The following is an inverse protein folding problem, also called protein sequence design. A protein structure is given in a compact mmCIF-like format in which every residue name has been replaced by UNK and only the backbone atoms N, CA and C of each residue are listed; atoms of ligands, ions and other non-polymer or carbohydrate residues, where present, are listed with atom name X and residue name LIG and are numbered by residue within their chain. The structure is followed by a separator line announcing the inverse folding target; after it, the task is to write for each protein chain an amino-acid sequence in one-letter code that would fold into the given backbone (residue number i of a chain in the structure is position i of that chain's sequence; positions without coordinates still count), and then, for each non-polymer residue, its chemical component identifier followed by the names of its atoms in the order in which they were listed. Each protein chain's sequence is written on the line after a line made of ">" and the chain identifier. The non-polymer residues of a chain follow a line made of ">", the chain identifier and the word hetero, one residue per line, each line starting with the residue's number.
data_IF_360539813752
#
_entry.id   IF_360539813752
#
_cell.length_a   1.000
_cell.length_b   1.000
_cell.length_c   1.000
_cell.angle_alpha   90.00
_cell.angle_beta   90.00
_cell.angle_gamma   90.00
#
_symmetry.space_group_name_H-M   'P 1'
#
loop_
_entity.id
_entity.type
_entity.pdbx_description
1 polymer ?
#
# COMPACT_ATOMS: atom_id res chain seq x y z
N UNK A 1 -26.29 16.62 -4.39
CA UNK A 1 -25.57 16.73 -3.48
C UNK A 1 -25.26 15.50 -2.73
N UNK A 2 -23.69 15.26 -2.16
CA UNK A 2 -23.15 14.27 -1.60
C UNK A 2 -23.54 14.15 0.05
N UNK A 3 -25.22 13.56 0.28
CA UNK A 3 -25.46 13.04 1.09
C UNK A 3 -24.56 12.08 2.29
N UNK A 4 -23.56 11.17 1.38
CA UNK A 4 -23.16 10.34 1.74
C UNK A 4 -22.46 10.97 3.66
N UNK A 5 -21.49 12.12 3.32
CA UNK A 5 -20.72 12.35 3.99
C UNK A 5 -21.08 13.90 4.20
N UNK A 6 -21.14 13.65 5.65
CA UNK A 6 -21.86 15.10 6.46
C UNK A 6 -20.51 15.72 7.06
N UNK A 7 -19.81 15.47 6.61
CA UNK A 7 -18.16 15.96 7.29
C UNK A 7 -18.05 17.62 6.26
N UNK A 8 -17.06 18.14 7.15
CA UNK A 8 -16.08 19.05 6.33
C UNK A 8 -14.83 18.71 6.56
N UNK A 9 -13.87 18.33 5.38
CA UNK A 9 -12.69 18.11 5.52
C UNK A 9 -12.12 19.12 4.73
N UNK A 10 -10.63 19.88 5.34
CA UNK A 10 -9.47 20.97 5.38
C UNK A 10 -8.98 20.46 4.92
N UNK A 11 -7.80 21.32 3.75
CA UNK A 11 -6.43 21.11 3.55
C UNK A 11 -5.34 22.09 3.86
N UNK A 12 -4.67 21.92 4.09
CA UNK A 12 -3.79 22.67 4.32
C UNK A 12 -2.16 22.47 4.15
N UNK A 13 -1.47 22.92 3.71
CA UNK A 13 -0.12 22.80 2.87
C UNK A 13 0.74 23.22 3.87
N UNK A 14 1.48 22.60 4.05
CA UNK A 14 2.03 22.35 5.42
C UNK A 14 3.91 23.08 4.83
N UNK A 15 4.51 23.97 5.19
CA UNK A 15 5.71 24.25 4.48
C UNK A 15 6.59 23.42 4.76
N UNK A 16 7.86 22.96 4.23
CA UNK A 16 8.95 22.18 4.32
C UNK A 16 9.75 22.80 5.56
N UNK A 17 9.72 24.48 6.09
CA UNK A 17 10.51 24.76 7.62
C UNK A 17 9.74 24.75 8.37
N UNK A 18 8.53 23.95 8.43
CA UNK A 18 7.53 23.76 9.68
C UNK A 18 8.10 23.10 10.46
N UNK A 19 8.38 23.21 11.36
CA UNK A 19 8.84 22.34 13.04
C UNK A 19 8.02 22.32 13.70
N UNK A 20 6.53 22.05 14.05
CA UNK A 20 5.56 22.12 14.43
C UNK A 20 4.49 22.31 13.30
N UNK A 21 3.07 21.27 13.94
CA UNK A 21 1.70 21.36 13.35
C UNK A 21 0.86 20.85 14.32
N UNK A 22 -0.21 21.83 14.74
CA UNK A 22 -0.90 21.36 15.89
C UNK A 22 -2.22 22.11 15.37
N UNK A 23 -3.47 21.11 16.43
CA UNK A 23 -4.32 21.29 15.77
C UNK A 23 -5.05 22.45 17.08
N UNK A 24 -5.30 23.63 17.37
CA UNK A 24 -5.09 24.41 18.59
C UNK A 24 -5.92 24.41 18.95
N UNK A 25 -6.20 23.80 20.39
CA UNK A 25 -7.24 23.32 20.73
C UNK A 25 -8.12 24.37 21.08
N UNK A 26 -7.83 25.55 21.61
CA UNK A 26 -8.79 26.36 21.82
C UNK A 26 -9.15 27.50 20.38
N UNK A 27 -8.94 26.94 19.61
CA UNK A 27 -9.69 27.14 18.19
C UNK A 27 -10.79 25.81 17.71
N UNK A 28 -10.69 24.79 18.49
CA UNK A 28 -11.60 23.10 17.68
C UNK A 28 -12.19 23.13 18.67
N UNK A 29 -13.61 23.20 18.24
CA UNK A 29 -14.84 22.91 18.93
C UNK A 29 -15.45 21.54 18.56
N UNK A 30 -14.71 20.60 18.87
CA UNK A 30 -14.78 19.06 18.49
C UNK A 30 -15.48 18.30 19.64
N UNK A 31 -15.98 17.77 20.22
CA UNK A 31 -16.50 16.65 21.19
C UNK A 31 -15.42 15.41 21.12
N UNK A 32 -14.73 15.31 20.54
CA UNK A 32 -13.24 14.30 20.70
C UNK A 32 -12.08 15.10 19.42
N UNK A 33 -11.39 14.87 19.69
CA UNK A 33 -10.07 15.18 19.16
C UNK A 33 -9.24 14.08 18.97
N UNK A 34 -8.79 13.83 17.54
CA UNK A 34 -7.87 12.38 17.24
C UNK A 34 -6.82 13.51 16.47
N UNK A 35 -5.56 13.44 16.50
CA UNK A 35 -4.71 12.67 17.97
C UNK A 35 -5.02 13.87 18.82
N UNK A 36 -4.87 12.81 20.39
CA UNK A 36 -6.42 13.82 21.27
C UNK A 36 -5.22 15.13 22.01
N UNK A 37 -3.96 14.92 21.83
CA UNK A 37 -2.95 16.11 22.05
C UNK A 37 -2.90 17.29 20.88
N UNK A 38 -3.94 17.46 19.71
CA UNK A 38 -3.75 17.92 18.57
C UNK A 38 -2.05 18.03 17.77
N UNK A 39 -1.29 17.20 18.26
CA UNK A 39 0.21 17.10 17.27
C UNK A 39 -0.28 16.22 16.26
N UNK A 40 0.17 17.05 15.28
CA UNK A 40 0.26 16.37 13.45
C UNK A 40 1.59 16.11 13.21
N UNK A 41 1.98 14.69 12.78
CA UNK A 41 3.31 14.47 12.75
C UNK A 41 3.86 15.08 11.38
N UNK A 42 5.24 16.16 11.38
CA UNK A 42 5.84 16.21 10.30
C UNK A 42 7.26 15.17 9.84
N UNK A 43 7.12 15.71 8.50
CA UNK A 43 8.30 15.16 7.78
C UNK A 43 9.70 15.35 8.86
N UNK A 44 10.46 14.09 9.00
CA UNK A 44 11.75 14.49 9.84
C UNK A 44 12.97 14.43 8.95
N UNK A 45 13.07 14.68 7.17
CA UNK A 45 13.37 15.05 6.38
C UNK A 45 12.92 15.93 5.59
N UNK A 46 14.68 16.75 5.43
CA UNK A 46 15.18 17.65 4.62
C UNK A 46 15.20 17.75 2.96
N UNK A 47 15.53 18.43 2.09
CA UNK A 47 15.44 18.29 0.81
C UNK A 47 16.68 17.20 0.44
N UNK A 48 17.45 17.47 1.51
CA UNK A 48 19.08 16.37 1.51
C UNK A 48 19.08 15.67 1.81
N UNK A 49 18.18 14.83 3.02
CA UNK A 49 17.73 13.61 3.55
C UNK A 49 16.40 13.58 3.06
N UNK A 50 16.70 11.77 3.78
CA UNK A 50 15.31 10.75 3.23
C UNK A 50 14.39 10.16 4.69
N UNK A 51 13.90 9.24 4.70
CA UNK A 51 13.28 9.15 5.90
C UNK A 51 14.22 7.88 5.91
N UNK A 52 14.63 7.65 7.44
CA UNK A 52 15.41 6.70 8.19
C UNK A 52 14.70 5.11 8.03
N UNK A 53 13.37 5.43 8.36
CA UNK A 53 12.70 4.45 8.60
C UNK A 53 11.04 4.57 7.86
N UNK A 54 10.46 3.74 7.61
CA UNK A 54 9.83 3.18 6.40
C UNK A 54 8.94 2.51 7.19
N UNK A 55 7.43 1.93 7.06
CA UNK A 55 6.29 1.08 7.81
C UNK A 55 5.78 0.90 6.34
N UNK A 56 5.78 -0.63 5.97
CA UNK A 56 5.10 -1.00 4.66
C UNK A 56 3.31 -1.50 5.35
N UNK A 57 2.40 -1.29 4.90
CA UNK A 57 1.32 -1.80 5.30
C UNK A 57 0.52 -1.81 4.05
N UNK A 58 -0.62 -2.39 4.09
CA UNK A 58 -1.65 -2.75 3.02
C UNK A 58 -3.00 -3.74 3.79
N UNK A 59 -4.10 -3.59 2.86
CA UNK A 59 -5.05 -4.55 3.14
C UNK A 59 -5.67 -4.44 4.19
N UNK A 60 -5.80 -3.29 4.95
CA UNK A 60 -5.76 -3.39 6.76
C UNK A 60 -7.35 -3.39 6.87
N UNK A 61 -8.22 -3.29 6.34
CA UNK A 61 -9.71 -3.28 6.78
C UNK A 61 -10.47 -4.96 7.73
N UNK A 62 -11.56 -4.45 8.04
CA UNK A 62 -12.16 -5.78 8.72
C UNK A 62 -13.15 -6.09 7.37
N UNK A 63 -12.87 -7.50 6.94
CA UNK A 63 -13.90 -8.10 6.19
C UNK A 63 -15.24 -8.81 6.56
N UNK A 64 -16.18 -7.93 6.37
CA UNK A 64 -17.31 -7.97 6.45
C UNK A 64 -18.07 -7.97 5.24
N UNK A 65 -18.04 -8.85 4.34
CA UNK A 65 -18.67 -9.54 2.70
C UNK A 65 -20.48 -9.42 2.93
N UNK A 66 -21.09 -9.64 2.11
CA UNK A 66 -22.44 -9.65 2.03
C UNK A 66 -22.61 -11.13 2.29
N UNK A 67 -21.90 -12.07 1.75
CA UNK A 67 -21.95 -13.44 2.14
C UNK A 67 -20.92 -13.83 2.55
N UNK A 68 -20.85 -15.03 3.07
CA UNK A 68 -19.60 -15.94 3.40
C UNK A 68 -19.01 -15.71 4.82
N UNK A 69 -17.74 -15.66 5.58
CA UNK A 69 -17.66 -15.60 6.63
C UNK A 69 -17.52 -14.17 6.88
N UNK A 70 -17.05 -13.61 7.83
CA UNK A 70 -17.10 -12.41 8.51
C UNK A 70 -15.83 -12.61 9.60
N UNK A 71 -14.89 -11.78 9.32
CA UNK A 71 -13.37 -11.18 10.35
C UNK A 71 -14.19 -10.93 11.71
N UNK A 72 -13.36 -11.58 12.34
CA UNK A 72 -14.05 -10.85 14.04
C UNK A 72 -13.26 -9.78 14.04
N UNK A 73 -13.93 -8.67 13.74
CA UNK A 73 -13.74 -6.81 14.26
C UNK A 73 -13.27 -6.39 15.24
N UNK A 74 -13.88 -6.87 16.44
CA UNK A 74 -13.79 -6.56 17.82
C UNK A 74 -12.67 -7.04 18.42
N UNK A 75 -11.99 -8.26 17.68
CA UNK A 75 -11.07 -9.01 18.69
C UNK A 75 -10.46 -9.64 17.70
N UNK A 76 -10.59 -10.38 16.53
CA UNK A 76 -9.92 -11.13 15.81
C UNK A 76 -9.21 -10.48 14.93
N UNK A 77 -9.45 -9.06 14.16
CA UNK A 77 -8.99 -8.17 13.27
C UNK A 77 -7.37 -7.97 13.49
N UNK A 78 -6.49 -7.80 13.19
CA UNK A 78 -5.07 -7.51 13.74
C UNK A 78 -4.55 -6.12 13.17
N UNK A 79 -5.38 -5.48 12.33
CA UNK A 79 -4.62 -3.99 12.05
C UNK A 79 -4.53 -2.85 13.27
N UNK A 80 -5.41 -2.93 14.26
CA UNK A 80 -5.14 -1.81 15.24
C UNK A 80 -4.06 -2.63 15.92
N UNK A 81 -3.91 -3.71 16.34
CA UNK A 81 -2.39 -3.65 16.76
C UNK A 81 -1.59 -4.17 16.05
N UNK A 82 -1.22 -3.98 14.88
CA UNK A 82 0.01 -3.28 13.64
C UNK A 82 0.15 -2.14 13.56
N UNK A 83 -0.48 -1.49 13.77
CA UNK A 83 -0.56 0.24 13.30
C UNK A 83 0.14 0.75 14.77
N UNK A 84 -0.32 0.00 16.33
CA UNK A 84 0.42 0.19 17.37
C UNK A 84 2.11 -0.09 17.40
N UNK A 85 1.89 -1.37 16.92
CA UNK A 85 3.44 -2.22 16.86
C UNK A 85 4.28 -1.48 15.98
N UNK A 86 3.76 -1.15 15.06
CA UNK A 86 4.39 -0.34 13.72
C UNK A 86 4.89 1.63 14.18
N UNK A 87 3.96 2.02 15.28
CA UNK A 87 4.38 3.15 15.70
C UNK A 87 5.40 3.20 16.81
N UNK A 88 5.08 1.88 18.06
CA UNK A 88 5.64 1.69 18.87
C UNK A 88 7.72 1.86 18.18
N UNK A 89 7.80 1.56 16.75
CA UNK A 89 8.98 1.28 15.79
C UNK A 89 9.25 2.64 15.60
N UNK A 90 8.63 3.88 15.99
CA UNK A 90 8.97 5.16 15.92
C UNK A 90 9.41 5.11 14.14
N UNK A 91 8.73 5.29 12.90
CA UNK A 91 8.95 5.42 11.34
C UNK A 91 9.04 6.77 11.53
N UNK A 92 9.43 7.26 10.11
CA UNK A 92 9.45 8.60 9.68
C UNK A 92 8.68 8.65 8.72
N UNK A 93 7.80 8.05 8.35
CA UNK A 93 6.87 7.50 6.95
C UNK A 93 6.44 6.37 7.19
N UNK A 94 5.54 6.17 7.01
CA UNK A 94 4.75 4.89 6.25
C UNK A 94 3.58 4.80 4.79
N UNK A 95 3.71 3.96 4.59
CA UNK A 95 3.30 3.68 2.86
C UNK A 95 2.31 2.65 2.89
N UNK A 96 0.90 2.75 2.90
CA UNK A 96 -0.35 2.23 3.17
C UNK A 96 -0.17 1.85 1.36
N UNK A 97 -0.73 0.49 0.64
CA UNK A 97 -0.31 0.17 -0.60
C UNK A 97 -2.05 -0.24 -0.47
N UNK A 98 -3.06 0.50 0.02
CA UNK A 98 -4.57 0.52 -0.77
C UNK A 98 -5.11 -0.71 0.38
N UNK A 99 -6.65 -0.79 -0.32
CA UNK A 99 -7.99 -1.76 0.60
C UNK A 99 -7.81 -0.63 1.92
N UNK A 100 -8.48 0.03 2.44
CA UNK A 100 -9.01 0.37 3.42
C UNK A 100 -10.25 -0.34 4.07
N UNK A 101 -11.02 0.15 3.25
CA UNK A 101 -12.67 -0.50 3.85
C UNK A 101 -13.25 -1.73 3.34
N UNK A 102 -13.57 -2.84 4.25
CA UNK A 102 -13.96 -3.94 3.93
C UNK A 102 -15.30 -4.75 4.16
N UNK A 103 -16.04 -3.54 4.75
CA UNK A 103 -17.16 -3.53 5.71
C UNK A 103 -18.42 -3.44 4.55
N UNK A 104 -18.58 -4.41 3.70
CA UNK A 104 -19.41 -4.46 2.79
C UNK A 104 -20.78 -4.77 3.58
N UNK A 105 -20.92 -5.62 3.70
CA UNK A 105 -22.35 -5.63 4.91
C UNK A 105 -21.99 -5.17 6.62
N UNK A 106 -21.72 -3.54 6.94
CA UNK A 106 -21.79 -3.65 8.34
C UNK A 106 -23.03 -3.83 9.27
N UNK A 107 -24.21 -4.52 8.92
CA UNK A 107 -25.24 -5.49 9.58
C UNK A 107 -24.70 -6.65 10.45
N UNK A 108 -23.43 -7.53 9.42
CA UNK A 108 -22.97 -8.24 10.00
C UNK A 108 -21.70 -8.43 11.40
N UNK A 109 -21.05 -7.19 11.46
CA UNK A 109 -20.34 -6.81 12.47
C UNK A 109 -20.75 -7.61 13.45
N UNK A 110 -19.18 -7.59 14.63
CA UNK A 110 -19.60 -8.22 15.74
C UNK A 110 -19.01 -6.94 16.78
N UNK A 111 -18.40 -5.42 16.18
CA UNK A 111 -17.76 -4.56 17.20
C UNK A 111 -19.06 -2.76 17.07
N UNK A 112 -19.88 -3.40 16.93
CA UNK A 112 -20.86 -2.02 16.53
C UNK A 112 -21.07 -1.09 17.62
N UNK A 113 -21.07 -1.96 18.81
CA UNK A 113 -20.75 -0.72 20.43
C UNK A 113 -19.75 0.31 20.30
N UNK A 114 -18.84 -0.11 19.49
CA UNK A 114 -17.96 0.83 19.27
C UNK A 114 -17.86 1.50 18.12
N UNK A 115 -18.74 1.13 17.19
CA UNK A 115 -18.71 2.04 15.85
C UNK A 115 -20.31 2.33 15.73
N UNK A 116 -20.83 2.74 16.35
CA UNK A 116 -22.77 3.13 16.81
C UNK A 116 -23.04 3.38 15.62
N UNK A 117 -22.18 4.19 14.12
CA UNK A 117 -22.33 4.71 13.31
C UNK A 117 -22.28 3.94 11.75
N UNK A 118 -21.76 2.43 11.71
CA UNK A 118 -21.27 1.69 11.10
C UNK A 118 -22.35 0.75 10.95
N UNK A 119 -23.40 0.59 10.39
CA UNK A 119 -24.65 -0.45 10.97
C UNK A 119 -25.07 -0.89 9.82
N UNK A 120 -25.20 -0.67 8.26
CA UNK A 120 -25.80 -0.84 7.48
C UNK A 120 -25.19 -1.13 6.64
N UNK A 121 -25.47 -1.52 5.23
CA UNK A 121 -24.73 -1.64 4.03
C UNK A 121 -24.93 0.04 3.30
N UNK A 122 -25.64 0.81 3.60
CA UNK A 122 -26.06 1.91 3.00
C UNK A 122 -24.67 2.53 4.00
N UNK A 123 -24.08 2.13 4.92
CA UNK A 123 -23.09 3.34 5.86
C UNK A 123 -21.88 2.53 5.71
N UNK A 124 -22.11 1.61 4.78
CA UNK A 124 -20.35 0.60 4.17
C UNK A 124 -19.41 2.05 4.12
N UNK A 125 -19.35 3.09 3.47
CA UNK A 125 -18.56 3.84 3.19
C UNK A 125 -19.22 5.35 3.59
N UNK A 126 -19.54 5.28 4.38
CA UNK A 126 -19.72 7.24 4.84
C UNK A 126 -18.98 6.99 6.37
N UNK A 127 -18.58 8.44 6.85
CA UNK A 127 -17.56 8.42 7.52
C UNK A 127 -17.37 7.38 8.58
N UNK A 128 -18.74 7.20 9.54
CA UNK A 128 -18.32 6.24 10.52
C UNK A 128 -17.60 4.88 10.24
N UNK A 129 -18.52 4.71 9.27
CA UNK A 129 -17.30 2.79 8.65
C UNK A 129 -15.61 3.21 8.50
N UNK A 130 -15.62 4.47 7.41
CA UNK A 130 -14.30 4.99 7.53
C UNK A 130 -12.94 4.89 8.59
N UNK A 131 -13.54 5.68 9.59
CA UNK A 131 -13.08 5.75 10.95
C UNK A 131 -13.32 4.29 11.65
N UNK A 132 -14.63 3.79 11.55
CA UNK A 132 -13.74 2.08 11.93
C UNK A 132 -13.20 0.91 11.24
N UNK A 133 -12.66 1.37 9.76
CA UNK A 133 -12.25 0.23 9.66
C UNK A 133 -10.68 0.87 9.10
N UNK A 134 -10.40 2.21 9.33
CA UNK A 134 -9.11 2.78 9.33
C UNK A 134 -8.46 3.84 10.52
N UNK A 135 -9.24 4.80 10.41
CA UNK A 135 -8.97 6.10 11.55
C UNK A 135 -8.63 5.90 12.60
N UNK A 136 -9.39 5.41 13.15
CA UNK A 136 -9.20 4.52 14.60
C UNK A 136 -8.56 3.22 14.94
N UNK A 137 -8.88 2.53 14.19
CA UNK A 137 -7.24 1.53 14.34
C UNK A 137 -6.14 1.82 13.96
N UNK A 138 -5.78 2.96 13.18
CA UNK A 138 -4.70 3.80 12.78
C UNK A 138 -4.31 4.76 13.82
N UNK A 139 -5.14 5.38 14.76
CA UNK A 139 -5.05 6.32 15.50
C UNK A 139 -3.56 6.47 16.39
N UNK A 140 -3.27 5.52 16.34
CA UNK A 140 -1.53 5.49 17.03
C UNK A 140 -0.61 5.89 15.70
N UNK A 141 -0.43 5.06 15.06
CA UNK A 141 0.14 5.32 14.06
C UNK A 141 0.22 6.81 12.98
N UNK A 142 -0.86 7.07 12.73
CA UNK A 142 -1.81 8.42 12.40
C UNK A 142 -0.86 9.61 13.41
N UNK A 143 -0.97 9.48 14.42
CA UNK A 143 -0.37 10.51 15.46
C UNK A 143 1.52 10.41 15.22
N UNK A 144 2.01 9.45 14.47
CA UNK A 144 3.70 8.82 14.48
C UNK A 144 4.03 9.60 13.78
N UNK A 145 3.92 9.61 12.46
CA UNK A 145 4.21 9.51 11.44
C UNK A 145 3.23 9.87 9.70
N UNK A 146 4.10 10.56 8.77
CA UNK A 146 3.05 10.91 7.41
C UNK A 146 2.94 10.11 7.04
N UNK A 147 2.01 9.64 6.11
CA UNK A 147 1.33 8.49 5.50
C UNK A 147 1.31 8.57 3.88
N UNK A 148 1.85 7.83 3.07
CA UNK A 148 1.76 8.00 1.83
C UNK A 148 0.94 6.89 1.13
N UNK A 149 -0.17 7.17 0.58
CA UNK A 149 -1.58 6.19 0.34
C UNK A 149 -1.52 6.01 -1.12
N UNK A 150 -1.84 4.79 -1.59
CA UNK A 150 -2.42 4.37 -2.82
C UNK A 150 -3.86 4.13 -2.86
N UNK A 151 -4.58 3.64 -3.75
CA UNK A 151 -6.16 3.32 -3.72
C UNK A 151 -6.06 1.97 -4.00
N UNK A 152 -7.05 1.26 -3.48
CA UNK A 152 -6.98 -0.60 -3.65
C UNK A 152 -8.52 -0.17 -4.42
N UNK A 153 -8.80 -1.62 -4.98
CA UNK A 153 -9.90 -2.08 -5.42
C UNK A 153 -11.06 -1.98 -4.69
N UNK A 154 -10.63 -2.02 -3.42
CA UNK A 154 -12.06 -2.01 -2.60
C UNK A 154 -12.44 -0.44 -2.10
N UNK A 155 -11.62 0.34 -2.63
CA UNK A 155 -12.15 1.68 -2.73
C UNK A 155 -12.40 2.39 -4.20
N UNK A 156 -12.77 1.07 -5.51
CA UNK A 156 -13.07 1.36 -6.68
C UNK A 156 -14.28 2.66 -7.07
N UNK A 157 -14.87 2.95 -7.72
CA UNK A 157 -15.65 3.99 -7.97
C UNK A 157 -17.15 2.96 -8.48
N UNK A 158 -17.81 3.08 -7.83
CA UNK A 158 -19.30 2.71 -7.84
C UNK A 158 -19.87 3.02 -9.40
N UNK A 159 -20.61 2.16 -10.27
CA UNK A 159 -21.48 2.25 -11.78
C UNK A 159 -21.76 3.87 -11.33
N UNK A 160 -22.19 4.50 -10.59
CA UNK A 160 -22.71 6.41 -10.39
C UNK A 160 -21.45 7.09 -10.38
N UNK A 161 -19.99 6.62 -10.53
CA UNK A 161 -19.16 7.51 -10.10
C UNK A 161 -19.33 8.85 -9.28
N UNK A 162 -20.24 8.41 -7.93
CA UNK A 162 -20.48 9.41 -6.92
C UNK A 162 -20.40 8.40 -5.69
N UNK A 163 -19.89 9.17 -4.57
CA UNK A 163 -20.48 8.32 -3.10
C UNK A 163 -19.71 6.96 -3.22
N UNK A 164 -20.10 5.96 -2.27
CA UNK A 164 -19.35 4.73 -2.12
C UNK A 164 -18.31 4.88 -1.95
N UNK A 165 -17.60 3.73 -1.76
CA UNK A 165 -16.27 3.38 -1.33
C UNK A 165 -14.90 4.19 -2.03
N UNK A 166 -15.06 4.69 -3.34
CA UNK A 166 -14.53 5.40 -4.04
C UNK A 166 -14.55 7.09 -3.85
N UNK A 167 -15.93 7.32 -3.77
CA UNK A 167 -16.49 8.87 -2.92
C UNK A 167 -16.03 8.69 -1.69
N UNK A 168 -15.67 7.94 -1.12
CA UNK A 168 -14.59 8.16 0.14
C UNK A 168 -13.54 8.37 -0.01
N UNK A 169 -12.35 7.10 -0.65
CA UNK A 169 -11.43 7.63 -1.06
C UNK A 169 -10.91 9.48 -1.54
N UNK A 170 -11.87 9.66 -2.64
CA UNK A 170 -11.62 11.19 -3.39
C UNK A 170 -11.83 11.92 -2.04
N UNK A 171 -13.03 11.59 -0.87
CA UNK A 171 -12.99 12.60 -0.01
C UNK A 171 -12.55 12.85 0.81
N UNK A 172 -11.66 11.67 1.49
CA UNK A 172 -10.51 11.71 2.60
C UNK A 172 -9.08 11.45 2.60
N UNK A 173 -8.65 10.50 1.20
CA UNK A 173 -7.61 9.86 1.48
C UNK A 173 -6.56 10.01 0.10
N UNK A 174 -7.65 11.08 -0.83
CA UNK A 174 -6.67 10.94 -2.13
C UNK A 174 -5.73 12.34 -2.11
N UNK A 175 -5.02 12.59 -2.92
CA UNK A 175 -4.07 13.73 -3.12
C UNK A 175 -5.36 14.96 -3.90
N UNK A 176 -6.29 14.32 -4.65
CA UNK A 176 -6.98 15.45 -5.38
C UNK A 176 -8.57 15.08 -4.21
N UNK A 177 -8.85 15.94 -3.38
CA UNK A 177 -9.92 15.56 -2.67
C UNK A 177 -10.91 16.60 -2.82
N UNK A 178 -12.23 16.06 -3.02
CA UNK A 178 -13.33 16.34 -3.48
C UNK A 178 -14.55 16.55 -2.97
N UNK A 179 -14.99 17.55 -2.20
CA UNK A 179 -16.70 17.71 -1.32
C UNK A 179 -17.58 16.74 -1.98
N UNK A 180 -17.53 17.25 -3.30
CA UNK A 180 -19.00 16.40 -4.42
C UNK A 180 -19.24 14.95 -4.08
N UNK A 181 -18.46 14.09 -3.51
CA UNK A 181 -17.96 12.67 -3.80
C UNK A 181 -17.53 12.35 -4.99
N UNK A 182 -17.49 13.03 -6.01
CA UNK A 182 -16.94 12.41 -7.36
C UNK A 182 -16.20 11.64 -7.24
N UNK A 183 -15.81 10.60 -7.96
CA UNK A 183 -14.90 9.53 -8.38
C UNK A 183 -14.36 9.46 -9.91
N UNK A 184 -13.50 9.37 -9.46
CA UNK A 184 -12.40 8.66 -11.31
C UNK A 184 -11.96 7.06 -10.80
N UNK A 185 -11.97 6.87 -12.00
CA UNK A 185 -12.15 5.62 -12.26
C UNK A 185 -10.30 5.32 -12.05
N UNK A 186 -9.38 6.31 -13.12
CA UNK A 186 -8.23 6.49 -13.15
C UNK A 186 -7.99 7.64 -12.51
N UNK A 187 -7.07 7.80 -11.52
CA UNK A 187 -5.90 8.70 -11.80
C UNK A 187 -4.40 9.33 -12.18
N UNK A 188 -4.04 10.30 -12.08
CA UNK A 188 -2.68 10.30 -12.76
C UNK A 188 -2.15 9.58 -11.27
N UNK A 189 -0.92 9.15 -11.81
CA UNK A 189 0.32 9.06 -10.47
C UNK A 189 0.61 10.38 -9.72
N UNK A 190 0.67 9.71 -8.34
CA UNK A 190 0.88 11.49 -7.23
C UNK A 190 2.31 10.74 -7.16
N UNK A 191 3.07 12.21 -7.13
CA UNK A 191 4.48 12.25 -7.31
C UNK A 191 4.68 12.85 -5.56
N UNK A 192 5.15 11.98 -4.47
CA UNK A 192 5.74 13.05 -3.38
C UNK A 192 6.96 11.92 -2.82
N UNK A 193 7.71 13.70 -2.59
CA UNK A 193 8.93 14.11 -2.22
C UNK A 193 9.57 13.89 -1.08
N UNK A 194 10.24 12.91 -0.77
CA UNK A 194 10.48 12.39 0.81
C UNK A 194 11.86 12.47 0.71
N UNK A 195 12.07 14.03 0.48
CA UNK A 195 13.69 14.13 0.29
C UNK A 195 14.57 14.14 -0.91
N UNK A 196 15.90 12.62 -0.32
CA UNK A 196 16.19 12.40 -1.65
C UNK A 196 15.76 11.49 -1.99
N UNK A 197 14.78 10.29 -1.60
CA UNK A 197 13.46 9.59 -1.53
C UNK A 197 12.08 10.16 -2.41
N UNK A 198 12.20 9.56 -3.64
CA UNK A 198 11.14 9.51 -4.33
C UNK A 198 10.09 8.79 -4.08
N UNK A 199 8.76 9.08 -4.12
CA UNK A 199 7.69 7.95 -4.18
C UNK A 199 6.79 8.32 -5.28
N UNK A 200 5.85 7.03 -5.61
CA UNK A 200 5.11 7.77 -6.48
C UNK A 200 3.86 6.50 -6.24
N UNK A 201 2.83 7.07 -6.41
CA UNK A 201 1.59 6.22 -6.14
C UNK A 201 1.05 6.45 -7.43
N UNK A 202 1.30 5.26 -7.94
CA UNK A 202 0.82 4.63 -9.19
C UNK A 202 -0.70 3.54 -8.82
N UNK A 203 -2.11 4.60 -9.42
CA UNK A 203 -3.55 4.10 -8.85
C UNK A 203 -3.67 2.83 -9.57
N UNK A 204 -3.97 1.42 -9.47
CA UNK A 204 -3.96 0.34 -9.82
C UNK A 204 -4.88 -0.49 -9.67
N UNK A 205 -6.24 0.37 -8.64
CA UNK A 205 -7.30 -0.56 -8.28
C UNK A 205 -8.12 -1.33 -9.71
N UNK A 206 -8.40 -0.31 -10.75
CA UNK A 206 -9.15 -0.82 -11.88
C UNK A 206 -7.92 -1.37 -12.71
N UNK A 207 -6.57 -1.81 -12.53
CA UNK A 207 -5.86 -2.14 -13.37
C UNK A 207 -6.34 -3.70 -13.98
N UNK A 208 -7.16 -4.50 -13.51
CA UNK A 208 -7.34 -5.89 -14.05
C UNK A 208 -8.99 -5.76 -12.75
N UNK A 209 -10.06 -5.42 -12.95
CA UNK A 209 -10.82 -5.30 -11.83
C UNK A 209 -11.14 -6.59 -11.31
N UNK A 210 -11.46 -7.79 -12.44
CA UNK A 210 -11.81 -8.96 -12.23
C UNK A 210 -11.33 -9.93 -12.08
N UNK A 211 -9.31 -9.49 -11.94
CA UNK A 211 -8.12 -10.06 -11.63
C UNK A 211 -8.25 -11.59 -12.62
N UNK A 212 -8.56 -11.45 -13.81
CA UNK A 212 -8.41 -12.21 -14.72
C UNK A 212 -7.99 -12.55 -15.39
N UNK A 213 -6.93 -11.50 -15.41
CA UNK A 213 -5.58 -11.59 -16.61
C UNK A 213 -5.83 -10.56 -17.46
N UNK A 214 -7.14 -10.03 -17.74
CA UNK A 214 -7.10 -8.96 -18.66
C UNK A 214 -6.19 -7.71 -18.99
N UNK A 215 -5.83 -7.32 -20.26
CA UNK A 215 -4.87 -6.61 -20.77
C UNK A 215 -5.31 -5.14 -21.25
N UNK A 216 -6.73 -5.00 -20.74
CA UNK A 216 -7.87 -3.94 -21.19
C UNK A 216 -6.96 -2.84 -21.22
N UNK A 217 -6.54 -2.60 -20.05
CA UNK A 217 -6.18 -1.12 -19.66
C UNK A 217 -4.89 -1.14 -19.77
N UNK A 218 -3.93 -1.94 -20.57
CA UNK A 218 -2.66 -1.94 -20.63
C UNK A 218 -2.07 -0.39 -21.35
N UNK A 219 -2.63 0.18 -22.25
CA UNK A 219 -2.20 1.32 -23.06
C UNK A 219 -2.15 2.79 -22.12
N UNK A 220 -3.49 3.10 -20.91
CA UNK A 220 -3.45 3.38 -19.49
C UNK A 220 -2.65 3.41 -18.60
N UNK A 221 -1.65 2.76 -18.42
CA UNK A 221 -0.70 2.19 -17.47
C UNK A 221 0.67 2.16 -18.09
N UNK A 222 0.81 1.94 -19.20
CA UNK A 222 1.91 2.37 -20.36
C UNK A 222 2.02 3.86 -20.36
N UNK A 223 1.44 4.52 -20.30
CA UNK A 223 1.57 6.27 -20.36
C UNK A 223 1.24 6.40 -18.60
N UNK A 224 1.03 5.84 -17.82
CA UNK A 224 1.35 6.47 -16.09
C UNK A 224 2.90 5.80 -15.96
N UNK A 225 3.11 4.87 -16.15
CA UNK A 225 4.77 4.49 -15.79
C UNK A 225 5.59 5.15 -16.73
N UNK A 226 5.12 5.78 -18.31
CA UNK A 226 6.00 6.91 -19.24
C UNK A 226 6.47 7.63 -18.07
N UNK A 227 5.32 8.73 -17.41
CA UNK A 227 5.55 9.53 -16.42
C UNK A 227 5.88 9.00 -15.47
N UNK A 228 6.19 8.74 -14.58
CA UNK A 228 6.86 7.42 -13.40
C UNK A 228 8.60 8.14 -14.08
N UNK A 229 9.03 7.27 -15.25
CA UNK A 229 10.28 7.43 -16.09
C UNK A 229 10.85 8.57 -16.68
N UNK A 230 9.79 9.39 -16.94
CA UNK A 230 10.54 10.89 -17.31
C UNK A 230 10.50 11.74 -16.27
N UNK A 231 9.67 11.46 -14.85
CA UNK A 231 10.34 12.03 -13.44
C UNK A 231 11.18 11.79 -13.32
N UNK A 232 11.27 10.61 -13.15
CA UNK A 232 13.04 9.80 -12.63
C UNK A 232 14.02 10.16 -13.03
N UNK A 233 13.78 10.62 -14.89
CA UNK A 233 14.73 10.70 -15.68
C UNK A 233 15.23 12.26 -15.47
N UNK A 234 14.63 12.90 -14.54
CA UNK A 234 14.87 14.34 -15.17
C UNK A 234 16.16 14.53 -14.10
N UNK A 235 17.15 15.57 -14.61
CA UNK A 235 18.25 15.80 -14.10
C UNK A 235 18.15 15.91 -12.51
N UNK A 236 17.48 16.70 -12.06
CA UNK A 236 17.64 16.67 -10.56
C UNK A 236 17.27 15.82 -9.79
N UNK A 237 16.85 14.86 -10.47
CA UNK A 237 16.54 13.33 -9.88
C UNK A 237 17.27 12.24 -10.03
N UNK A 238 18.33 12.30 -11.04
CA UNK A 238 19.04 11.07 -12.01
C UNK A 238 19.82 10.41 -10.35
N UNK A 239 20.49 10.99 -9.30
CA UNK A 239 21.02 10.45 -8.25
C UNK A 239 20.09 10.12 -6.86
N UNK A 240 18.82 10.35 -7.33
CA UNK A 240 18.16 10.26 -5.95
C UNK A 240 17.50 8.53 -6.67
N UNK A 241 16.87 8.29 -5.50
CA UNK A 241 16.09 6.52 -5.28
C UNK A 241 14.58 7.15 -5.56
N UNK A 242 13.66 6.08 -6.12
CA UNK A 242 12.63 5.51 -6.46
C UNK A 242 12.07 4.71 -5.99
N UNK A 243 10.76 4.40 -5.25
CA UNK A 243 9.73 3.77 -4.87
C UNK A 243 8.79 3.98 -5.74
N UNK A 244 8.03 3.14 -6.33
CA UNK A 244 6.88 3.10 -7.27
C UNK A 244 5.79 2.20 -6.30
N UNK A 245 4.71 2.31 -5.80
CA UNK A 245 4.27 1.93 -5.12
C UNK A 245 2.70 1.96 -5.72
N UNK A 246 1.62 0.40 -6.24
CA UNK A 246 0.44 0.29 -6.68
C UNK A 246 0.08 -0.34 -5.52
N UNK A 247 -1.32 -0.74 -5.55
CA UNK A 247 -2.52 -1.28 -4.81
C UNK A 247 -1.84 -3.35 -5.55
N UNK A 248 -2.13 -3.17 -6.79
CA UNK A 248 -1.89 -4.43 -7.83
C UNK A 248 -0.88 -4.62 -7.91
N UNK A 249 0.32 -5.85 -7.49
CA UNK A 249 1.25 -6.15 -7.90
C UNK A 249 1.60 -6.43 -9.25
N UNK A 250 2.52 -6.13 -9.73
CA UNK A 250 3.08 -5.99 -10.76
C UNK A 250 3.76 -7.23 -11.18
N UNK A 251 4.63 -8.20 -10.41
CA UNK A 251 5.39 -9.32 -10.62
C UNK A 251 4.99 -10.04 -9.44
N UNK A 252 3.94 -10.12 -8.50
CA UNK A 252 4.33 -10.96 -7.55
C UNK A 252 3.89 -12.04 -7.68
N UNK A 253 4.17 -13.39 -7.40
CA UNK A 253 3.74 -14.74 -7.51
C UNK A 253 2.65 -15.43 -6.86
N UNK A 254 2.10 -15.89 -7.00
CA UNK A 254 0.78 -16.53 -6.65
C UNK A 254 0.65 -17.90 -6.57
N UNK A 255 1.25 -18.25 -7.78
CA UNK A 255 1.63 -20.11 -7.50
C UNK A 255 2.81 -20.24 -8.34
N UNK A 256 3.40 -21.01 -7.91
CA UNK A 256 4.64 -22.19 -8.67
C UNK A 256 4.35 -23.17 -8.79
N UNK A 257 4.37 -24.08 -9.96
CA UNK A 257 4.55 -25.59 -9.57
C UNK A 257 6.25 -26.61 -10.18
N UNK A 258 6.69 -27.20 -10.17
CA UNK A 258 7.47 -28.19 -10.37
C UNK A 258 8.40 -28.06 -11.91
N UNK A 259 7.09 -27.91 -12.47
CA UNK A 259 7.36 -27.68 -14.21
C UNK A 259 7.93 -26.88 -14.38
N UNK A 260 8.39 -26.41 -15.49
CA UNK A 260 9.04 -25.20 -15.94
C UNK A 260 8.15 -24.63 -16.89
N UNK A 261 7.62 -23.39 -16.84
CA UNK A 261 6.49 -22.08 -16.73
C UNK A 261 4.76 -22.69 -16.17
N UNK A 262 5.18 -23.76 -14.82
CA UNK A 262 4.01 -23.50 -14.25
C UNK A 262 4.58 -22.66 -12.69
N UNK A 263 3.73 -21.31 -13.63
CA UNK A 263 4.39 -19.92 -12.62
C UNK A 263 2.95 -19.08 -12.62
N UNK A 264 2.22 -18.30 -11.84
CA UNK A 264 1.29 -17.33 -11.92
C UNK A 264 1.95 -16.52 -11.50
N UNK A 265 1.47 -15.39 -12.03
CA UNK A 265 1.83 -13.77 -11.33
C UNK A 265 0.94 -13.28 -11.38
N UNK A 266 0.55 -12.19 -10.67
CA UNK A 266 -0.76 -11.50 -10.37
C UNK A 266 -0.40 -10.17 -11.83
N UNK A 267 -1.46 -9.58 -12.15
CA UNK A 267 -1.93 -8.64 -12.60
C UNK A 267 -1.22 -8.31 -13.93
N UNK A 268 -0.83 -9.27 -15.10
CA UNK A 268 -0.49 -9.05 -16.23
C UNK A 268 -0.49 -7.68 -17.08
N UNK A 269 -1.24 -6.91 -16.69
CA UNK A 269 -1.57 -5.78 -17.69
C UNK A 269 -0.68 -4.72 -16.91
N UNK A 270 -0.07 -4.68 -16.07
CA UNK A 270 0.72 -3.62 -15.41
C UNK A 270 2.21 -4.27 -15.27
N UNK A 271 2.66 -5.05 -15.84
CA UNK A 271 3.84 -5.88 -16.34
C UNK A 271 3.95 -5.47 -17.72
N UNK A 272 2.89 -5.40 -18.35
CA UNK A 272 2.85 -5.10 -20.08
C UNK A 272 2.73 -3.79 -20.19
N UNK A 273 2.19 -3.13 -19.24
CA UNK A 273 2.52 -1.54 -19.33
C UNK A 273 3.80 -0.85 -19.11
N UNK A 274 4.59 -1.60 -18.11
CA UNK A 274 5.69 -1.60 -18.22
C UNK A 274 6.76 -2.01 -19.16
N UNK A 275 6.67 -3.35 -19.53
CA UNK A 275 7.15 -3.80 -20.76
C UNK A 275 7.36 -2.60 -22.39
N UNK A 276 5.98 -2.14 -22.42
CA UNK A 276 5.50 -1.40 -23.59
C UNK A 276 5.56 -0.20 -23.01
N UNK A 277 6.24 0.43 -22.56
CA UNK A 277 6.96 1.86 -21.66
C UNK A 277 7.99 2.37 -23.24
N UNK A 278 8.59 3.60 -23.17
CA UNK A 278 9.46 3.99 -24.00
C UNK A 278 10.78 3.52 -23.99
N UNK A 279 10.91 3.05 -22.30
CA UNK A 279 12.26 2.58 -22.28
C UNK A 279 12.46 0.65 -22.18
N UNK A 280 11.27 0.21 -22.21
CA UNK A 280 10.55 -1.26 -22.06
C UNK A 280 10.56 -1.37 -20.83
N UNK A 281 10.82 -0.93 -19.64
CA UNK A 281 11.56 -0.89 -18.20
C UNK A 281 10.90 0.52 -17.76
N UNK A 282 10.73 0.00 -16.28
CA UNK A 282 11.54 1.24 -15.10
C UNK A 282 12.72 1.48 -15.27
N UNK A 283 12.84 2.75 -15.52
CA UNK A 283 14.35 3.75 -14.84
C UNK A 283 14.78 2.87 -13.59
N UNK A 284 16.05 2.98 -14.27
CA UNK A 284 17.37 2.37 -13.30
C UNK A 284 17.74 2.82 -11.71
N UNK A 285 16.91 3.97 -11.58
CA UNK A 285 16.84 4.55 -10.13
C UNK A 285 15.58 4.46 -9.57
N UNK A 286 14.62 3.64 -10.19
CA UNK A 286 13.52 2.89 -9.31
C UNK A 286 13.81 1.75 -8.93
N UNK A 287 14.43 1.54 -7.52
CA UNK A 287 15.01 0.94 -6.58
C UNK A 287 13.98 -0.14 -6.26
N UNK A 288 12.59 -0.14 -6.10
CA UNK A 288 11.72 -0.92 -5.41
C UNK A 288 10.13 -0.58 -6.14
N UNK A 289 9.33 -2.12 -6.32
CA UNK A 289 8.32 -1.35 -6.26
C UNK A 289 7.59 -2.18 -5.04
N UNK A 290 6.68 -1.77 -4.79
CA UNK A 290 5.66 -1.94 -3.53
C UNK A 290 3.86 -2.10 -4.02
N UNK A 291 3.79 -3.37 -3.20
CA UNK A 291 2.21 -3.44 -3.27
C UNK A 291 1.35 -3.72 -2.30
N UNK A 292 0.54 -4.06 -2.50
CA UNK A 292 -0.83 -5.14 -1.22
C UNK A 292 -1.26 -6.04 -1.89
N UNK A 293 -3.04 -5.78 -1.68
CA UNK A 293 -4.12 -6.96 -2.70
C UNK A 293 -4.10 -8.26 -2.35
N UNK A 294 -2.73 -9.08 -2.71
CA UNK A 294 -3.20 -10.40 -2.36
C UNK A 294 -2.59 -10.05 -0.59
N UNK A 295 -3.49 -11.20 0.20
CA UNK A 295 -3.41 -10.73 1.19
C UNK A 295 -1.99 -11.86 2.48
N UNK A 296 -1.17 -11.41 1.66
CA UNK A 296 0.25 -12.01 2.43
C UNK A 296 1.57 -11.39 2.26
N UNK A 297 2.52 -11.31 2.55
CA UNK A 297 3.72 -10.88 2.42
C UNK A 297 5.13 -11.59 1.45
N UNK A 298 5.39 -10.75 0.69
CA UNK A 298 6.42 -11.77 -0.78
C UNK A 298 7.10 -10.50 -0.76
N UNK A 299 8.28 -11.03 -0.72
CA UNK A 299 9.05 -10.60 -1.70
C UNK A 299 10.12 -11.57 -2.19
N UNK A 300 10.65 -10.59 -3.76
CA UNK A 300 11.25 -10.95 -4.62
C UNK A 300 12.03 -10.32 -5.72
N UNK A 301 12.83 -10.77 -6.63
CA UNK A 301 13.96 -9.55 -7.27
C UNK A 301 14.54 -11.00 -8.03
N UNK A 302 14.88 -10.54 -8.95
CA UNK A 302 15.40 -10.70 -10.07
C UNK A 302 17.14 -11.08 -10.45
N UNK A 303 17.89 -10.07 -10.18
CA UNK A 303 19.19 -9.55 -10.14
C UNK A 303 19.89 -9.38 -11.46
N UNK A 304 18.80 -8.44 -11.74
CA UNK A 304 18.90 -7.38 -13.40
C UNK A 304 18.45 -6.20 -12.97
N UNK A 305 18.19 -5.21 -14.11
CA UNK A 305 17.82 -4.14 -13.75
C UNK A 305 16.57 -3.62 -13.45
N UNK A 306 15.61 -4.89 -13.75
CA UNK A 306 14.39 -4.71 -13.23
C UNK A 306 13.94 -4.72 -11.67
N UNK A 307 13.69 -3.67 -11.05
CA UNK A 307 13.14 -3.37 -9.26
C UNK A 307 12.64 -4.78 -9.15
N UNK A 308 13.42 -5.23 -7.77
CA UNK A 308 12.55 -6.21 -7.01
C UNK A 308 11.06 -5.43 -7.02
N UNK A 309 10.25 -6.42 -5.97
CA UNK A 309 9.16 -5.94 -5.38
C UNK A 309 8.71 -7.10 -4.52
N UNK A 310 8.36 -5.85 -3.55
CA UNK A 310 8.09 -6.24 -1.81
C UNK A 310 6.20 -6.10 -1.89
N UNK A 311 5.54 -7.14 -1.95
CA UNK A 311 3.94 -7.38 -1.84
C UNK A 311 3.68 -7.72 -0.22
N UNK A 312 3.08 -6.56 0.45
CA UNK A 312 2.44 -5.78 1.82
C UNK A 312 0.93 -6.59 1.91
N UNK A 313 0.47 -7.38 1.88
CA UNK A 313 -1.30 -7.46 2.05
C UNK A 313 -1.69 -8.27 3.19
N UNK A 314 -0.90 -8.41 4.30
CA UNK A 314 -0.87 -8.79 4.91
C UNK A 314 -1.60 -8.08 6.90
N UNK A 315 -1.90 -6.89 6.87
CA UNK A 315 -2.16 -6.08 7.41
C UNK A 315 -3.45 -6.27 8.36
N UNK A 316 -4.38 -6.87 7.48
CA UNK A 316 -5.90 -6.50 8.49
C UNK A 316 -6.60 -7.60 7.85
N UNK A 317 -6.85 -7.79 6.47
CA UNK A 317 -7.72 -8.33 5.58
C UNK A 317 -7.39 -9.82 5.66
N UNK A 318 -8.80 -10.64 5.34
CA UNK A 318 -8.73 -12.56 5.09
C UNK A 318 -7.17 -12.70 4.34
N UNK A 319 -6.36 -13.84 5.14
CA UNK A 319 -4.80 -13.87 4.37
C UNK A 319 -5.51 -14.82 3.22
N UNK A 320 -4.61 -14.69 2.47
CA UNK A 320 -4.07 -16.02 1.24
C UNK A 320 -3.09 -17.10 1.37
N UNK A 321 -3.02 -18.06 0.95
CA UNK A 321 -1.74 -18.78 0.66
C UNK A 321 -1.05 -18.27 -0.03
N UNK A 322 0.05 -18.71 0.00
CA UNK A 322 1.91 -18.50 -0.77
C UNK A 322 1.82 -19.82 -1.89
N UNK A 323 3.17 -18.69 -2.46
CA UNK A 323 3.45 -19.45 -3.73
C UNK A 323 4.42 -20.67 -2.33
N UNK A 324 4.94 -22.07 -2.75
CA UNK A 324 5.86 -22.62 -2.28
C UNK A 324 7.20 -21.95 -3.15
N UNK A 325 7.77 -21.12 -2.36
CA UNK A 325 9.52 -19.97 -2.83
C UNK A 325 10.21 -21.28 -3.59
N UNK A 326 10.11 -21.97 -2.96
CA UNK A 326 11.72 -23.55 -3.50
C UNK A 326 11.10 -23.33 -5.02
N UNK A 327 10.18 -23.86 -5.45
CA UNK A 327 9.45 -23.45 -6.87
C UNK A 327 9.31 -22.55 -7.63
N UNK A 328 9.43 -21.17 -7.01
CA UNK A 328 9.18 -19.44 -7.37
C UNK A 328 10.64 -19.57 -8.06
N UNK A 329 11.75 -19.59 -7.44
CA UNK A 329 13.16 -19.43 -7.79
C UNK A 329 13.28 -20.32 -8.91
N UNK A 330 14.03 -19.64 -9.83
CA UNK A 330 14.37 -19.78 -11.38
C UNK A 330 13.66 -19.67 -12.47
N UNK A 331 12.30 -19.61 -11.67
CA UNK A 331 10.75 -19.47 -12.68
C UNK A 331 11.07 -18.05 -13.83
N UNK A 332 11.04 -18.03 -14.88
CA UNK A 332 10.51 -16.80 -15.80
C UNK A 332 9.12 -16.11 -16.21
N UNK A 333 9.21 -14.98 -14.91
CA UNK A 333 7.81 -14.28 -14.91
C UNK A 333 8.10 -12.80 -15.83
N UNK A 334 6.59 -12.12 -15.66
CA UNK A 334 6.64 -10.67 -16.76
C UNK A 334 7.41 -10.49 -17.58
N UNK A 335 7.17 -9.63 -18.23
CA UNK A 335 7.78 -9.32 -19.77
C UNK A 335 8.90 -8.24 -19.62
N UNK A 336 9.78 -8.11 -20.75
CA UNK A 336 9.94 -9.70 -20.73
C UNK A 336 10.22 -10.66 -19.97
N UNK A 337 10.40 -12.03 -20.03
CA UNK A 337 10.42 -12.99 -18.76
C UNK A 337 11.90 -12.91 -18.42
N UNK A 338 11.83 -12.42 -17.02
CA UNK A 338 13.06 -12.48 -16.33
C UNK A 338 12.90 -13.77 -15.11
N UNK A 339 13.76 -14.70 -15.11
CA UNK A 339 14.03 -15.26 -14.14
C UNK A 339 14.08 -14.89 -12.65
N UNK A 340 13.46 -15.16 -11.64
CA UNK A 340 13.01 -14.98 -10.11
C UNK A 340 14.77 -15.20 -9.36
N UNK A 341 15.34 -14.77 -9.59
CA UNK A 341 16.71 -14.76 -8.09
C UNK A 341 16.38 -15.48 -7.06
N UNK A 342 15.62 -14.67 -6.46
CA UNK A 342 15.08 -15.01 -4.54
C UNK A 342 13.28 -14.57 -4.61
N UNK A 343 12.80 -15.73 -3.96
CA UNK A 343 11.78 -15.30 -3.72
C UNK A 343 11.30 -15.85 -1.79
N UNK A 344 10.72 -14.63 -0.89
CA UNK A 344 10.53 -15.20 0.31
C UNK A 344 9.26 -14.51 0.81
N UNK A 345 8.67 -15.78 1.16
CA UNK A 345 7.13 -15.33 1.70
C UNK A 345 6.77 -15.36 2.82
N UNK A 346 5.80 -15.16 3.68
CA UNK A 346 5.54 -15.21 5.35
C UNK A 346 4.73 -15.67 5.06
N UNK A 347 4.48 -17.11 5.62
CA UNK A 347 3.29 -18.28 5.87
C UNK A 347 3.66 -19.30 7.30
N UNK A 348 2.28 -19.96 7.41
CA UNK A 348 2.77 -20.87 8.30
C UNK A 348 2.91 -21.83 7.18
N UNK A 349 3.71 -23.09 8.21
CA UNK A 349 4.09 -24.39 7.47
C UNK A 349 3.35 -24.89 7.37
N UNK A 350 2.91 -26.07 6.16
CA UNK A 350 4.15 -26.36 5.41
C UNK A 350 4.27 -24.92 4.14
N UNK A 351 5.44 -25.15 3.16
CA UNK A 351 5.33 -24.03 2.68
C UNK A 351 4.05 -24.01 1.30
N UNK A 352 3.92 -22.75 0.72
CA UNK A 352 2.44 -22.58 -0.17
C UNK A 352 1.42 -22.30 0.81
N UNK A 353 1.45 -22.52 1.88
CA UNK A 353 -0.14 -22.15 3.13
C UNK A 353 -0.11 -21.29 3.15
N UNK A 354 -1.23 -20.61 4.28
CA UNK A 354 -1.73 -19.47 4.25
C UNK A 354 -0.95 -18.48 5.10
N UNK A 355 -0.98 -17.16 4.60
CA UNK A 355 -0.09 -16.25 5.23
C UNK A 355 -0.22 -15.92 6.61
N UNK A 356 0.51 -15.26 7.01
CA UNK A 356 0.84 -14.28 8.29
C UNK A 356 0.78 -12.90 8.44
N UNK A 357 -0.14 -12.59 9.21
CA UNK A 357 -0.33 -11.04 9.96
C UNK A 357 0.75 -10.50 10.27
N UNK A 358 0.92 -9.28 9.67
CA UNK A 358 2.06 -8.52 9.69
C UNK A 358 2.42 -6.73 8.68
N UNK A 359 3.77 -6.68 9.40
CA UNK A 359 4.07 -5.55 8.20
C UNK A 359 5.43 -5.30 7.66
N UNK A 360 5.79 -5.01 6.64
CA UNK A 360 7.18 -4.23 6.34
C UNK A 360 7.75 -3.24 7.44
N UNK A 361 9.18 -3.52 7.54
CA UNK A 361 10.18 -2.76 8.23
C UNK A 361 10.76 -2.34 7.36
N UNK A 362 11.43 -0.96 6.29
CA UNK A 362 12.61 -0.75 5.58
C UNK A 362 13.34 0.63 6.61
N UNK A 363 14.53 0.31 6.46
CA UNK A 363 15.63 0.94 7.56
C UNK A 363 16.74 1.53 6.35
N UNK A 364 16.73 3.01 6.22
CA UNK A 364 18.20 3.26 5.70
C UNK A 364 19.49 2.97 6.49
N UNK A 365 20.22 2.92 5.52
CA UNK A 365 21.53 2.63 5.97
C UNK A 365 22.48 3.72 5.54
N UNK A 366 22.12 4.37 4.85
CA UNK A 366 22.63 5.70 4.43
C UNK A 366 23.33 5.43 2.78
N UNK A 367 23.19 4.17 2.69
CA UNK A 367 23.64 3.53 1.14
C UNK A 367 22.45 2.80 0.32
N UNK A 368 21.77 2.12 1.25
CA UNK A 368 20.80 1.28 0.58
C UNK A 368 19.43 0.80 2.02
N UNK A 369 18.93 -0.15 1.62
CA UNK A 369 17.67 0.00 2.55
C UNK A 369 17.65 -1.61 3.21
N UNK A 370 17.87 -1.93 4.24
CA UNK A 370 17.45 -3.55 5.45
C UNK A 370 15.74 -3.29 5.03
N UNK A 371 15.46 -4.43 4.67
CA UNK A 371 13.79 -4.80 4.92
C UNK A 371 13.86 -6.22 5.67
N UNK A 372 13.18 -6.18 6.54
CA UNK A 372 12.26 -7.31 7.61
C UNK A 372 10.65 -7.43 7.68
N UNK A 373 10.30 -8.20 8.03
CA UNK A 373 9.02 -8.94 7.73
C UNK A 373 8.75 -8.54 9.26
N UNK A 374 7.87 -7.64 9.82
CA UNK A 374 6.98 -7.81 11.87
C UNK A 374 6.19 -8.69 11.31
N UNK A 375 5.84 -9.30 12.58
CA UNK A 375 4.62 -10.09 12.88
C UNK A 375 4.05 -8.92 13.81
N UNK A 376 2.85 -8.95 14.12
CA UNK A 376 1.83 -7.85 14.90
C UNK A 376 2.20 -7.34 16.15
N UNK A 377 3.08 -7.77 17.07
CA UNK A 377 3.92 -7.78 17.98
C UNK A 377 5.39 -7.22 17.92
N UNK A 378 5.43 -6.70 16.36
CA UNK A 378 6.74 -6.18 16.15
C UNK A 378 8.21 -6.91 16.26
N UNK A 379 7.78 -7.78 16.03
CA UNK A 379 8.94 -8.94 16.55
C UNK A 379 9.13 -9.01 14.96
N UNK A 380 10.99 -8.98 14.64
CA UNK A 380 10.82 -9.78 13.32
C UNK A 380 10.77 -11.17 13.24
N UNK A 381 10.17 -11.91 12.15
CA UNK A 381 9.94 -12.87 11.48
C UNK A 381 10.54 -13.05 10.06
N UNK A 382 11.23 -14.54 10.04
CA UNK A 382 11.95 -14.50 8.95
C UNK A 382 13.48 -14.30 9.16
N UNK A 383 13.44 -13.86 7.69
CA UNK A 383 15.10 -13.44 7.62
C UNK A 383 15.12 -11.66 7.37
N UNK A 384 16.43 -10.81 7.92
CA UNK A 384 16.41 -9.51 7.34
C UNK A 384 17.02 -9.50 6.26
N UNK A 385 16.95 -8.37 5.25
CA UNK A 385 17.44 -8.78 3.92
C UNK A 385 18.01 -6.93 3.24
N UNK A 386 19.23 -7.09 2.68
CA UNK A 386 19.52 -6.17 2.23
C UNK A 386 19.39 -5.52 0.71
N UNK A 387 18.59 -4.66 0.53
CA UNK A 387 18.25 -4.28 -0.85
C UNK A 387 19.81 -3.57 -1.36
N UNK A 388 20.54 -4.56 -2.75
CA UNK A 388 21.69 -4.10 -3.45
C UNK A 388 21.78 -2.53 -3.50
N UNK A 389 22.79 -2.00 -3.70
CA UNK A 389 23.27 -0.40 -4.33
C UNK A 389 23.02 -0.89 -5.58
N UNK A 390 23.11 -1.66 -6.25
CA UNK A 390 23.66 -1.97 -7.88
C UNK A 390 22.13 -1.42 -8.66
N UNK A 391 22.10 -0.18 -9.82
CA UNK A 391 21.18 -0.24 -10.55
C UNK A 391 21.36 -1.41 -11.48
N UNK A 392 22.08 -2.46 -12.00
CA UNK A 392 21.77 -3.19 -13.01
C UNK A 392 21.94 -4.72 -12.63
N UNK A 393 21.59 -5.14 -11.24
CA UNK A 393 21.56 -6.03 -10.76
C UNK A 393 20.91 -5.87 -9.20
N UNK A 394 19.61 -5.37 -9.24
CA UNK A 394 18.68 -5.01 -8.35
C UNK A 394 18.60 -6.80 -7.48
N UNK A 395 18.80 -6.64 -6.53
CA UNK A 395 18.25 -8.28 -5.56
C UNK A 395 18.19 -7.63 -3.68
N UNK A 396 17.68 -9.09 -3.72
CA UNK A 396 18.03 -9.15 -2.13
C UNK A 396 19.21 -9.84 -1.67
N UNK A 397 19.48 -9.09 -0.44
CA UNK A 397 20.72 -10.41 0.19
C UNK A 397 20.23 -10.41 1.62
N UNK A 398 19.66 -11.65 2.48
CA UNK A 398 19.21 -12.09 3.15
C UNK A 398 20.04 -13.03 4.40
N UNK A 399 19.95 -12.01 5.46
CA UNK A 399 20.83 -12.96 6.48
C UNK A 399 19.88 -13.24 7.54
#
# INVERSE_FOLDING_TARGET
>A
MGLQFPTTVCELGVPLTASDAVLEQSTVQAATLHPANGQLPLPKWTPTTRPGRIGVIGDTGCSVPKSGPVQNCATGWPFGRIATSLANGNPDLVIHVGDYLYRDDPARENDKAANPGCRTSADAARWDCVVADFFRPAEALLAKAPVALTRGNHEDCNPAGQGGAGGAWFRYLADDLRSNGSCSVFSPPAFLRAGTLNLVSVDSSSADPNDNGSLANRALFTQQFNAVNQDAGQPQHANQDYFVFTHKPLWMVKAAGSMPGAVEWATPVLDSAVANTSLHALRENVRLVLSGHIHLYQMLDFNTARPPQLTVGSSGGPLDNGPDDTKVVGKAIGTPPQPVNQSITQEHNPPGGIGVFGYADLRDTGTTWTLAFRDPTGSVRGQTCTLSTSRTNKSFTCH
#
